data_IF_328537122718
#
_entry.id   IF_328537122718
#
_cell.length_a   1.000
_cell.length_b   1.000
_cell.length_c   1.000
_cell.angle_alpha   90.00
_cell.angle_beta   90.00
_cell.angle_gamma   90.00
#
_symmetry.space_group_name_H-M   'P 1'
#
loop_
_entity.id
_entity.type
_entity.pdbx_description
1 polymer ?
#
# COMPACT_ATOMS: atom_id res chain seq x y z
N UNK A 1 23.91 -5.84 6.31
CA UNK A 1 25.01 -5.62 5.65
C UNK A 1 24.71 -4.76 4.54
N UNK A 2 25.81 -3.59 4.70
CA UNK A 2 25.05 -2.02 3.78
C UNK A 2 25.50 -2.74 2.56
N UNK A 3 24.37 -2.68 1.32
CA UNK A 3 25.24 -3.31 0.42
C UNK A 3 25.44 -2.10 -0.81
N UNK A 4 26.41 -1.89 -1.48
CA UNK A 4 26.49 -0.69 -2.13
C UNK A 4 26.41 -1.16 -3.82
N UNK A 5 25.80 0.17 -4.42
CA UNK A 5 26.05 -0.19 -5.95
C UNK A 5 26.63 1.16 -6.91
N UNK A 6 27.21 0.65 -7.68
CA UNK A 6 27.98 2.01 -8.55
C UNK A 6 26.44 2.17 -9.25
N UNK A 7 26.07 3.76 -9.44
CA UNK A 7 25.38 4.12 -10.29
C UNK A 7 26.28 5.48 -10.39
N UNK A 8 26.92 5.48 -11.80
CA UNK A 8 27.46 7.10 -12.22
C UNK A 8 28.82 6.97 -12.08
N UNK A 9 28.91 5.84 -11.62
CA UNK A 9 30.98 6.01 -10.73
C UNK A 9 30.64 6.21 -9.17
N UNK A 10 29.58 7.10 -8.92
CA UNK A 10 29.59 7.08 -7.24
C UNK A 10 29.08 5.83 -6.43
N UNK A 11 29.88 5.39 -5.13
CA UNK A 11 28.93 4.48 -4.24
C UNK A 11 27.93 5.06 -3.31
N UNK A 12 26.94 4.63 -3.99
CA UNK A 12 25.63 4.58 -3.45
C UNK A 12 25.30 3.68 -2.32
N UNK A 13 24.14 3.67 -1.73
CA UNK A 13 23.37 3.02 -0.52
C UNK A 13 22.67 2.27 -0.99
N UNK A 14 22.45 0.88 -1.11
CA UNK A 14 21.47 0.19 -1.94
C UNK A 14 20.36 -0.20 -0.85
N UNK A 15 19.62 -0.30 -1.09
CA UNK A 15 18.43 -1.28 -0.15
C UNK A 15 17.90 -1.98 -0.83
N UNK A 16 17.61 -3.10 -0.37
CA UNK A 16 16.40 -4.14 -0.67
C UNK A 16 15.04 -4.56 0.24
N UNK A 17 14.36 -3.83 -0.78
CA UNK A 17 12.25 -3.76 0.26
C UNK A 17 11.48 -4.91 -0.06
N UNK A 18 11.28 -5.68 0.23
CA UNK A 18 10.23 -6.73 0.54
C UNK A 18 9.29 -6.04 1.35
N UNK A 19 8.10 -6.20 -0.05
CA UNK A 19 6.39 -5.45 0.68
C UNK A 19 5.80 -6.99 0.82
N UNK A 20 5.11 -6.56 2.01
CA UNK A 20 3.57 -7.97 1.83
C UNK A 20 2.52 -7.80 0.79
N UNK A 21 3.01 -7.51 -0.69
CA UNK A 21 2.05 -7.75 -1.55
C UNK A 21 2.73 -8.17 -2.87
N UNK A 22 2.51 -7.95 -3.75
CA UNK A 22 2.86 -8.85 -5.00
C UNK A 22 2.38 -8.09 -6.46
N UNK A 23 3.12 -8.27 -7.18
CA UNK A 23 2.85 -8.10 -8.48
C UNK A 23 1.52 -9.50 -9.39
N UNK A 24 1.11 -9.92 -8.54
CA UNK A 24 0.42 -11.17 -8.76
C UNK A 24 -0.93 -10.96 -7.77
N UNK A 25 -1.16 -9.56 -7.49
CA UNK A 25 -1.90 -9.48 -6.48
C UNK A 25 -2.70 -7.60 -6.70
N UNK A 26 -2.65 -7.27 -5.10
CA UNK A 26 -2.89 -5.84 -5.66
C UNK A 26 -2.18 -4.82 -6.64
N UNK A 27 -0.68 -5.24 -6.63
CA UNK A 27 0.21 -4.01 -7.50
C UNK A 27 0.13 -4.83 -9.15
N UNK A 28 -0.69 -4.50 -9.87
CA UNK A 28 -0.46 -5.17 -10.96
C UNK A 28 0.40 -5.39 -12.22
N UNK A 29 1.22 -6.25 -12.50
CA UNK A 29 2.57 -6.43 -12.93
C UNK A 29 1.99 -6.08 -14.48
N UNK A 30 1.25 -6.00 -15.43
CA UNK A 30 0.76 -5.74 -16.59
C UNK A 30 0.54 -4.25 -16.95
N UNK A 31 -0.09 -3.51 -16.10
CA UNK A 31 -0.21 -2.18 -15.80
C UNK A 31 0.56 -1.26 -14.99
N UNK A 32 1.34 -1.66 -14.08
CA UNK A 32 1.94 -0.79 -12.83
C UNK A 32 2.53 0.67 -13.61
N UNK A 33 3.56 0.05 -14.92
CA UNK A 33 3.99 1.41 -15.33
C UNK A 33 3.25 2.17 -16.18
N UNK A 34 1.81 2.15 -16.64
CA UNK A 34 1.00 3.00 -16.52
C UNK A 34 0.32 3.36 -15.75
N UNK A 35 0.59 2.93 -14.44
CA UNK A 35 -0.49 3.40 -13.08
C UNK A 35 0.57 4.54 -12.76
N UNK A 36 -0.27 6.02 -12.25
CA UNK A 36 0.59 6.81 -11.21
C UNK A 36 0.13 6.07 -9.79
N UNK A 37 1.00 4.97 -9.67
CA UNK A 37 1.12 4.51 -8.21
C UNK A 37 2.38 5.29 -7.27
N UNK A 38 2.53 5.98 -6.26
CA UNK A 38 3.45 6.94 -5.48
C UNK A 38 3.17 5.75 -3.89
N UNK A 39 4.10 5.40 -3.37
CA UNK A 39 4.38 5.30 -2.14
C UNK A 39 4.74 6.70 -1.38
N UNK A 40 4.31 6.29 -0.26
CA UNK A 40 4.64 6.94 0.68
C UNK A 40 4.51 6.56 1.87
N UNK A 41 5.97 6.95 3.17
CA UNK A 41 5.87 6.02 4.47
C UNK A 41 4.62 6.60 5.17
N UNK A 42 3.67 5.28 6.34
CA UNK A 42 2.90 6.20 7.03
C UNK A 42 3.26 7.20 8.00
N UNK A 43 4.82 6.79 8.42
CA UNK A 43 5.34 8.12 9.43
C UNK A 43 6.40 8.79 9.01
N UNK A 44 5.89 9.66 8.17
CA UNK A 44 6.73 10.53 7.38
C UNK A 44 8.15 11.65 8.73
N UNK A 45 8.86 11.02 9.20
CA UNK A 45 10.09 11.49 9.78
C UNK A 45 10.66 12.02 8.75
N UNK A 46 10.71 13.56 9.43
CA UNK A 46 11.43 14.65 8.46
C UNK A 46 12.90 14.26 7.75
N UNK A 47 13.74 13.67 8.85
CA UNK A 47 14.93 13.34 8.76
C UNK A 47 15.29 12.19 7.78
N UNK A 48 14.14 11.43 7.45
CA UNK A 48 14.44 9.90 6.65
C UNK A 48 15.10 10.06 5.22
N UNK A 49 15.73 9.70 5.10
CA UNK A 49 16.55 9.50 4.00
C UNK A 49 16.04 9.20 3.03
N UNK A 50 15.31 10.16 1.31
CA UNK A 50 14.45 9.75 0.34
C UNK A 50 14.91 9.75 -1.06
N UNK A 51 16.35 9.31 -1.47
CA UNK A 51 17.25 9.16 -2.42
C UNK A 51 18.02 7.97 -2.20
N UNK A 52 18.11 7.01 -1.71
CA UNK A 52 18.38 5.95 -1.51
C UNK A 52 18.08 4.88 -2.67
N UNK A 53 18.95 4.25 -3.36
CA UNK A 53 19.01 3.10 -4.61
C UNK A 53 18.12 2.06 -4.14
N UNK A 54 17.24 1.74 -4.29
CA UNK A 54 16.21 0.73 -3.89
C UNK A 54 15.94 -0.16 -4.86
N UNK A 55 15.96 -1.41 -4.68
CA UNK A 55 15.09 -2.45 -5.70
C UNK A 55 13.61 -2.97 -4.47
N UNK A 56 12.16 -3.13 -5.11
CA UNK A 56 10.94 -3.14 -4.65
C UNK A 56 11.04 -4.66 -4.86
N UNK A 57 10.97 -5.44 -3.58
CA UNK A 57 10.25 -6.80 -4.50
C UNK A 57 9.02 -7.26 -3.36
N UNK A 58 8.01 -8.11 -4.40
CA UNK A 58 6.71 -8.66 -3.89
C UNK A 58 6.74 -9.52 -2.75
N UNK A 59 5.85 -10.00 -2.43
CA UNK A 59 5.65 -11.23 -1.29
C UNK A 59 5.98 -12.66 -2.17
N UNK A 60 6.31 -13.02 -3.10
CA UNK A 60 6.56 -14.38 -3.43
C UNK A 60 7.58 -14.45 -3.71
N UNK A 61 7.78 -16.06 -3.84
CA UNK A 61 9.11 -16.71 -3.81
C UNK A 61 9.53 -16.21 -5.79
N UNK A 62 8.88 -15.88 -6.66
CA UNK A 62 8.88 -15.53 -7.46
C UNK A 62 9.84 -14.85 -8.08
N UNK A 63 11.14 -14.80 -8.57
CA UNK A 63 12.15 -14.13 -9.10
C UNK A 63 11.56 -12.88 -10.03
N UNK A 64 10.08 -13.04 -11.20
CA UNK A 64 9.85 -11.88 -12.10
C UNK A 64 8.88 -11.25 -10.40
N UNK A 65 8.66 -11.37 -9.33
CA UNK A 65 7.77 -10.27 -8.03
C UNK A 65 8.89 -9.25 -7.57
N UNK A 66 9.66 -8.95 -9.11
CA UNK A 66 10.67 -7.41 -8.68
C UNK A 66 9.13 -6.28 -9.03
N UNK A 67 8.78 -5.65 -8.04
CA UNK A 67 7.87 -4.54 -8.31
C UNK A 67 8.65 -3.32 -8.92
N UNK A 68 9.69 -2.71 -8.52
CA UNK A 68 10.49 -1.89 -9.20
C UNK A 68 11.90 -1.72 -8.83
N UNK A 69 13.05 -2.12 -9.73
CA UNK A 69 14.11 -2.27 -10.01
C UNK A 69 14.86 -0.94 -9.88
N UNK A 70 15.85 -0.26 -9.19
CA UNK A 70 16.53 0.59 -9.24
C UNK A 70 15.79 2.28 -8.93
N UNK A 71 15.31 2.27 -8.25
CA UNK A 71 14.45 3.45 -7.87
C UNK A 71 14.95 3.94 -7.06
N UNK A 72 15.28 5.61 -6.81
CA UNK A 72 15.36 6.30 -5.87
C UNK A 72 13.76 5.95 -4.95
N UNK A 73 14.44 5.73 -3.55
CA UNK A 73 13.33 5.59 -2.48
C UNK A 73 14.17 5.77 -0.82
N UNK A 74 12.55 6.00 -0.65
CA UNK A 74 13.40 6.79 0.95
C UNK A 74 13.58 4.64 1.82
N UNK A 75 14.31 5.61 2.71
CA UNK A 75 14.39 4.34 3.94
C UNK A 75 13.27 3.87 4.22
N UNK A 76 13.63 2.41 4.61
CA UNK A 76 12.02 1.72 4.71
C UNK A 76 13.08 0.64 5.68
N UNK A 77 12.21 0.81 7.03
CA UNK A 77 12.68 0.01 8.53
C UNK A 77 11.74 -1.36 8.07
N UNK A 78 11.82 -2.49 8.79
CA UNK A 78 11.37 -3.83 8.63
C UNK A 78 10.09 -3.45 9.82
N UNK A 79 8.85 -3.55 9.26
CA UNK A 79 7.37 -3.90 10.03
C UNK A 79 7.31 -2.12 9.97
N UNK A 80 7.51 -1.46 9.02
CA UNK A 80 6.83 -0.54 8.82
C UNK A 80 5.93 -0.54 7.94
N UNK A 81 4.86 0.50 7.77
CA UNK A 81 3.73 0.93 7.00
C UNK A 81 3.94 1.84 5.60
N UNK A 82 3.39 1.38 4.46
CA UNK A 82 3.49 2.29 3.46
C UNK A 82 2.19 2.24 3.14
N UNK A 83 1.93 3.58 2.72
CA UNK A 83 0.72 3.86 2.26
C UNK A 83 1.21 4.21 0.55
N UNK A 84 0.17 2.73 -0.19
CA UNK A 84 0.30 3.47 -2.07
C UNK A 84 -1.24 3.96 -2.37
N UNK A 85 -1.02 5.02 -2.92
CA UNK A 85 -2.22 5.38 -3.43
C UNK A 85 -2.24 5.09 -5.10
N UNK A 86 -3.58 5.37 -5.02
CA UNK A 86 -4.05 5.63 -6.90
C UNK A 86 -4.67 3.95 -6.97
N UNK A 87 -4.54 3.33 -6.07
CA UNK A 87 -4.66 2.18 -6.28
C UNK A 87 -6.22 1.07 -6.71
N UNK A 88 -7.03 2.26 -6.77
CA UNK A 88 -8.54 1.96 -7.29
C UNK A 88 -9.14 0.81 -8.37
N UNK A 89 -8.52 1.41 -9.43
CA UNK A 89 -8.27 0.87 -10.54
C UNK A 89 -7.76 -0.06 -10.80
N UNK A 90 -8.21 -1.40 -11.55
CA UNK A 90 -7.57 -2.74 -12.23
C UNK A 90 -6.18 -3.23 -11.31
N UNK A 91 -6.33 -2.85 -9.64
CA UNK A 91 -5.61 -3.69 -9.09
C UNK A 91 -6.20 -4.34 -8.79
N UNK A 92 -7.41 -4.91 -7.16
CA UNK A 92 -8.07 -5.94 -7.07
C UNK A 92 -8.52 -6.92 -7.61
N UNK A 93 -9.00 -6.01 -8.82
CA UNK A 93 -9.76 -7.04 -9.81
C UNK A 93 -9.14 -8.30 -10.78
N UNK A 94 -7.06 -8.00 -10.51
CA UNK A 94 -6.58 -8.78 -11.18
C UNK A 94 -5.77 -9.43 -10.28
N UNK A 95 -6.06 -9.58 -8.62
CA UNK A 95 -5.71 -10.19 -7.56
C UNK A 95 -5.94 -11.66 -7.84
N UNK A 96 -5.33 -12.84 -7.30
CA UNK A 96 -5.52 -13.73 -7.94
C UNK A 96 -4.42 -14.84 -6.49
N UNK A 97 -4.70 -14.51 -5.60
CA UNK A 97 -3.87 -15.04 -4.37
C UNK A 97 -2.71 -15.99 -4.62
N UNK A 98 -1.61 -15.82 -5.51
CA UNK A 98 -0.75 -16.97 -5.78
C UNK A 98 -0.16 -17.27 -5.25
N UNK A 99 0.86 -18.19 -4.82
CA UNK A 99 1.40 -18.70 -3.50
C UNK A 99 0.93 -18.55 -2.06
N UNK A 100 -0.48 -18.52 -2.19
CA UNK A 100 -1.49 -18.52 -1.28
C UNK A 100 -1.68 -17.40 0.01
N UNK A 101 -0.93 -16.09 -1.21
CA UNK A 101 -1.28 -14.65 -0.48
C UNK A 101 -2.91 -14.59 -0.35
N UNK A 102 -3.21 -13.68 0.82
CA UNK A 102 -5.16 -13.82 0.78
C UNK A 102 -4.79 -12.49 -0.30
N UNK A 103 -6.25 -12.10 -0.68
CA UNK A 103 -6.81 -10.73 -1.10
C UNK A 103 -7.02 -9.96 -0.06
N UNK A 104 -6.49 -8.46 -0.12
CA UNK A 104 -6.41 -7.57 0.83
C UNK A 104 -8.25 -7.19 1.00
N UNK A 105 -8.33 -7.33 2.67
CA UNK A 105 -9.51 -6.60 3.13
C UNK A 105 -9.52 -4.85 2.27
N UNK A 106 -10.91 -4.90 2.06
CA UNK A 106 -11.08 -3.34 1.67
C UNK A 106 -11.96 -2.75 2.65
N UNK A 107 -12.11 -1.86 3.38
CA UNK A 107 -12.14 -0.93 4.06
C UNK A 107 -13.35 -0.08 3.38
N UNK A 108 -14.76 0.22 3.44
CA UNK A 108 -15.17 1.49 2.83
C UNK A 108 -15.53 2.39 3.87
N UNK A 109 -15.28 3.50 3.69
CA UNK A 109 -15.27 4.96 4.60
C UNK A 109 -15.92 5.97 4.33
N UNK A 110 -17.12 6.06 4.34
CA UNK A 110 -18.15 6.96 3.93
C UNK A 110 -18.67 7.93 5.19
N UNK A 111 -19.57 8.86 4.83
CA UNK A 111 -20.07 10.10 5.64
C UNK A 111 -21.19 9.10 6.14
N UNK A 112 -21.58 9.94 7.96
CA UNK A 112 -22.59 8.67 8.62
C UNK A 112 -24.06 8.32 7.88
N UNK A 113 -24.54 9.65 7.23
CA UNK A 113 -25.57 9.92 6.53
C UNK A 113 -25.48 8.96 5.37
N UNK A 114 -24.51 8.34 4.47
CA UNK A 114 -24.57 7.51 3.48
C UNK A 114 -24.01 6.13 3.93
N UNK A 115 -23.56 5.93 5.50
CA UNK A 115 -23.35 4.71 5.34
C UNK A 115 -24.91 3.40 5.27
N UNK A 116 -25.73 4.00 6.21
CA UNK A 116 -26.98 2.39 5.80
C UNK A 116 -27.09 2.57 4.46
N UNK A 117 -26.96 3.25 2.93
CA UNK A 117 -27.10 3.39 1.66
C UNK A 117 -26.07 2.33 1.27
N UNK A 118 -25.08 2.50 1.79
CA UNK A 118 -23.89 2.34 0.97
C UNK A 118 -23.81 0.53 1.60
N UNK A 119 -24.07 0.54 2.56
CA UNK A 119 -23.87 -0.97 3.42
C UNK A 119 -25.44 -2.02 2.35
N UNK A 120 -26.45 -1.40 2.31
CA UNK A 120 -27.19 -2.03 1.24
C UNK A 120 -27.23 -2.30 -0.07
N UNK A 121 -26.09 -1.52 -0.44
CA UNK A 121 -25.51 -1.94 -2.17
C UNK A 121 -24.34 -2.70 -1.62
N UNK A 122 -23.59 -3.02 -0.49
CA UNK A 122 -22.58 -3.80 -0.93
C UNK A 122 -22.79 -5.20 0.02
N UNK A 123 -24.40 -5.12 0.74
CA UNK A 123 -24.78 -6.09 1.06
C UNK A 123 -25.74 -7.37 0.17
N UNK A 124 -25.97 -6.32 -1.26
CA UNK A 124 -26.35 -6.80 -2.30
C UNK A 124 -25.60 -7.30 -3.64
N UNK A 125 -24.37 -6.76 -3.22
CA UNK A 125 -23.43 -7.18 -4.45
C UNK A 125 -22.87 -8.76 -4.28
N UNK A 126 -23.36 -9.61 -5.29
CA UNK A 126 -22.84 -10.92 -5.56
C UNK A 126 -21.23 -11.35 -5.31
N UNK A 127 -20.69 -10.19 -4.99
CA UNK A 127 -18.71 -10.67 -4.89
C UNK A 127 -18.76 -9.75 -3.77
N UNK A 128 -18.43 -10.18 -2.61
CA UNK A 128 -17.74 -9.60 -1.18
C UNK A 128 -16.66 -9.70 -1.67
N UNK A 129 -16.20 -7.79 -1.73
CA UNK A 129 -14.53 -7.83 -1.63
C UNK A 129 -13.87 -8.37 -1.25
N UNK A 130 -12.90 -9.05 -1.76
CA UNK A 130 -11.65 -9.85 -1.17
C UNK A 130 -12.12 -11.57 -0.11
N UNK A 131 -11.55 -12.74 -0.90
CA UNK A 131 -11.69 -13.41 -0.14
C UNK A 131 -11.45 -13.37 1.35
N UNK A 132 -11.97 -13.16 2.25
CA UNK A 132 -11.74 -13.11 4.08
C UNK A 132 -13.23 -13.42 4.80
N UNK A 133 -12.60 -13.67 6.09
CA UNK A 133 -13.63 -13.39 7.21
C UNK A 133 -14.78 -12.51 6.98
N UNK A 134 -16.02 -11.85 6.94
CA UNK A 134 -16.62 -11.18 7.32
C UNK A 134 -16.23 -10.22 8.70
N UNK A 135 -15.99 -8.95 8.48
CA UNK A 135 -15.31 -7.94 9.23
C UNK A 135 -15.82 -7.02 9.09
N UNK A 136 -16.48 -6.30 9.72
CA UNK A 136 -17.23 -4.87 9.37
C UNK A 136 -16.90 -3.94 8.65
N UNK A 137 -17.59 -3.95 7.58
CA UNK A 137 -16.82 -3.44 5.76
C UNK A 137 -17.07 -2.17 5.82
N UNK A 138 -18.01 -1.97 6.01
CA UNK A 138 -18.13 0.00 6.43
C UNK A 138 -17.62 0.34 7.61
N UNK A 139 -16.93 1.30 8.16
CA UNK A 139 -16.00 2.19 9.20
C UNK A 139 -16.82 3.66 9.38
N UNK A 140 -17.11 3.86 10.20
CA UNK A 140 -17.86 5.34 10.45
C UNK A 140 -16.59 6.45 10.52
N UNK A 141 -16.34 7.01 9.22
CA UNK A 141 -15.17 8.17 9.47
C UNK A 141 -15.68 8.93 10.81
N UNK A 142 -14.62 9.19 11.69
CA UNK A 142 -14.42 9.58 13.28
C UNK A 142 -14.62 11.29 12.95
N UNK A 143 -15.53 11.99 13.59
CA UNK A 143 -15.28 12.92 13.24
C UNK A 143 -14.40 14.12 13.46
N UNK A 144 -13.97 14.74 13.33
CA UNK A 144 -11.99 15.96 13.02
C UNK A 144 -12.54 16.40 14.77
N UNK A 145 -13.06 17.02 15.48
CA UNK A 145 -13.53 16.97 17.03
C UNK A 145 -12.82 15.65 17.89
N UNK A 146 -12.85 14.26 17.01
CA UNK A 146 -12.39 13.07 17.60
C UNK A 146 -10.96 12.52 17.30
N UNK A 147 -10.75 12.48 15.92
CA UNK A 147 -9.10 12.72 15.28
C UNK A 147 -8.17 13.70 16.50
N UNK A 148 -9.15 14.86 16.59
CA UNK A 148 -8.02 15.88 17.29
C UNK A 148 -8.11 15.53 19.25
N UNK A 149 -9.11 14.92 19.60
CA UNK A 149 -8.97 14.23 20.74
C UNK A 149 -7.47 13.13 20.67
N UNK A 150 -7.82 12.22 19.90
CA UNK A 150 -7.07 11.35 19.83
C UNK A 150 -5.77 11.69 19.74
N UNK A 151 -5.50 12.79 18.92
CA UNK A 151 -3.55 13.42 18.94
C UNK A 151 -3.43 12.95 17.41
N UNK A 152 -4.37 12.30 16.58
CA UNK A 152 -4.17 12.06 14.99
C UNK A 152 -3.85 13.73 14.32
N UNK A 153 -4.09 14.44 14.30
CA UNK A 153 -4.40 16.05 13.93
C UNK A 153 -3.80 16.64 14.91
N UNK A 154 -2.67 16.97 14.64
CA UNK A 154 -2.07 18.54 15.20
C UNK A 154 -2.20 19.61 14.39
N UNK A 155 -2.62 20.61 14.79
CA UNK A 155 -3.62 21.93 14.37
C UNK A 155 -1.73 22.76 13.69
N UNK A 156 -1.61 22.44 12.88
CA UNK A 156 -0.24 23.21 12.08
C UNK A 156 -1.01 24.56 11.79
N UNK A 157 -0.75 25.39 11.98
CA UNK A 157 -0.77 27.25 11.85
C UNK A 157 1.04 27.30 11.00
#
# INVERSE_FOLDING_TARGET
LNVYLLFLGELQDYQEVFLSESKRNCITNCIYDFLDVQFRPLDAQEDRPRELLSTLWGATCSPLDCIADRMLFFDVKPDEWLIVDNMGAYSLVNACGFNGFGFPRVHYIVDPQDAQRVRGILDALPVEGGYGPAVEIVKKRPSDNALKKNGVIRNGH
#
